data_IF_789341222297
#
_entry.id   IF_789341222297
#
_cell.length_a   1.000
_cell.length_b   1.000
_cell.length_c   1.000
_cell.angle_alpha   90.00
_cell.angle_beta   90.00
_cell.angle_gamma   90.00
#
_symmetry.space_group_name_H-M   'P 1'
#
loop_
_entity.id
_entity.type
_entity.pdbx_description
1 polymer ?
#
# COMPACT_ATOMS: atom_id res chain seq x y z
N UNK A 1 -18.80 -25.06 11.71
CA UNK A 1 -17.77 -24.06 10.81
C UNK A 1 -16.61 -24.99 10.61
N UNK A 2 -16.17 -25.01 9.59
CA UNK A 2 -15.14 -25.65 8.87
C UNK A 2 -14.02 -25.25 9.82
N UNK A 3 -12.60 -26.14 10.00
CA UNK A 3 -11.67 -25.76 10.40
C UNK A 3 -10.93 -24.68 9.38
N UNK A 4 -11.07 -24.49 8.15
CA UNK A 4 -11.08 -23.65 6.86
C UNK A 4 -11.30 -22.33 7.18
N UNK A 5 -12.67 -22.25 7.50
CA UNK A 5 -13.35 -21.18 8.00
C UNK A 5 -12.59 -20.17 9.09
N UNK A 6 -12.06 -20.85 10.59
CA UNK A 6 -11.27 -20.08 11.33
C UNK A 6 -10.39 -19.93 11.25
N UNK A 7 -9.41 -20.26 9.52
CA UNK A 7 -8.02 -19.91 9.74
C UNK A 7 -7.67 -18.85 7.89
N UNK A 8 -8.87 -18.88 7.35
CA UNK A 8 -9.33 -18.40 6.26
C UNK A 8 -8.66 -17.14 6.22
N UNK A 9 -9.05 -16.31 7.29
CA UNK A 9 -8.27 -15.06 7.16
C UNK A 9 -6.82 -14.63 7.34
N UNK A 10 -6.43 -15.58 8.56
CA UNK A 10 -5.03 -15.75 8.54
C UNK A 10 -4.35 -16.39 7.28
N UNK A 11 -4.46 -16.97 6.64
CA UNK A 11 -4.03 -17.35 5.25
C UNK A 11 -4.15 -16.41 4.11
N UNK A 12 -5.18 -15.69 4.41
CA UNK A 12 -5.70 -14.17 3.43
C UNK A 12 -4.07 -13.51 3.75
N UNK A 13 -4.19 -13.11 5.30
CA UNK A 13 -3.27 -12.41 5.70
C UNK A 13 -1.79 -12.74 5.24
N UNK A 14 -1.18 -13.71 4.90
CA UNK A 14 0.33 -14.21 4.62
C UNK A 14 0.24 -13.87 2.96
N UNK A 15 -1.15 -14.49 3.14
CA UNK A 15 -0.88 -14.61 0.76
C UNK A 15 -0.67 -12.98 0.46
N UNK A 16 -1.88 -12.14 1.11
CA UNK A 16 -1.42 -10.65 0.86
C UNK A 16 0.48 -10.27 0.95
N UNK A 17 0.91 -10.75 2.23
CA UNK A 17 2.15 -9.76 2.49
C UNK A 17 2.92 -10.62 1.33
N UNK A 18 2.96 -11.79 1.05
CA UNK A 18 3.35 -12.16 0.15
C UNK A 18 3.36 -11.42 -1.83
N UNK A 19 1.82 -11.18 -2.07
CA UNK A 19 1.40 -10.66 -3.27
C UNK A 19 2.27 -9.22 -3.19
N UNK A 20 1.72 -8.62 -1.80
CA UNK A 20 2.39 -6.99 -1.97
C UNK A 20 4.24 -7.52 -2.11
N UNK A 21 4.87 -8.39 -1.67
CA UNK A 21 6.29 -8.29 -1.84
C UNK A 21 6.44 -8.34 -3.01
N UNK A 22 6.07 -9.02 -3.83
CA UNK A 22 6.01 -9.15 -5.27
C UNK A 22 5.47 -8.06 -6.17
N UNK A 23 4.46 -7.59 -5.80
CA UNK A 23 3.76 -6.12 -6.24
C UNK A 23 4.77 -5.27 -6.11
N UNK A 24 5.26 -5.01 -4.65
CA UNK A 24 6.45 -3.63 -5.12
C UNK A 24 7.94 -3.74 -5.47
N UNK A 25 7.84 -5.22 -5.87
CA UNK A 25 9.23 -5.31 -6.82
C UNK A 25 8.59 -4.75 -8.92
N UNK A 26 7.30 -5.62 -8.50
CA UNK A 26 7.12 -5.40 -10.13
C UNK A 26 6.74 -3.55 -10.25
N UNK A 27 6.18 -3.14 -9.20
CA UNK A 27 6.11 -1.41 -9.58
C UNK A 27 7.09 -0.88 -10.02
N UNK A 28 8.01 -0.93 -8.87
CA UNK A 28 9.43 -0.66 -9.10
C UNK A 28 9.80 -0.38 -10.63
N UNK A 29 9.92 -2.06 -11.07
CA UNK A 29 10.56 -1.76 -12.18
C UNK A 29 9.35 -1.06 -13.18
N UNK A 30 8.41 -1.14 -13.09
CA UNK A 30 7.36 -0.79 -14.10
C UNK A 30 7.48 1.08 -14.26
N UNK A 31 7.84 1.49 -12.86
CA UNK A 31 7.64 2.62 -12.61
C UNK A 31 9.11 3.27 -13.30
N UNK A 32 9.99 2.57 -12.79
CA UNK A 32 11.23 3.11 -13.22
C UNK A 32 11.77 3.14 -14.92
N UNK A 33 10.66 1.91 -15.91
CA UNK A 33 10.72 2.28 -17.17
C UNK A 33 9.33 3.27 -17.84
N UNK A 34 8.41 3.56 -17.36
CA UNK A 34 7.44 4.21 -17.80
C UNK A 34 7.16 5.30 -16.93
N UNK A 35 7.36 5.98 -15.81
CA UNK A 35 7.52 6.85 -14.94
C UNK A 35 6.00 6.49 -14.15
N UNK A 36 5.65 6.55 -12.75
CA UNK A 36 5.16 6.86 -11.73
C UNK A 36 3.82 7.24 -12.07
N UNK A 37 3.60 8.15 -12.58
CA UNK A 37 2.30 8.65 -13.35
C UNK A 37 1.95 7.44 -14.70
N UNK A 38 2.04 7.10 -15.11
CA UNK A 38 2.18 6.22 -16.39
C UNK A 38 1.61 5.08 -15.53
N UNK A 39 2.12 4.27 -14.97
CA UNK A 39 1.85 3.22 -14.21
C UNK A 39 0.77 3.13 -13.57
N UNK A 40 0.40 4.42 -12.76
CA UNK A 40 -0.69 4.46 -12.31
C UNK A 40 -2.22 4.68 -13.23
N UNK A 41 -1.82 5.64 -14.38
CA UNK A 41 -3.14 5.78 -15.00
C UNK A 41 -3.36 4.27 -15.80
N UNK A 42 -2.45 3.63 -15.85
CA UNK A 42 -2.76 2.06 -16.70
C UNK A 42 -3.49 1.33 -15.19
N UNK A 43 -2.90 0.95 -13.99
CA UNK A 43 -3.56 0.33 -12.82
C UNK A 43 -4.81 0.55 -12.82
N UNK A 44 -5.31 2.03 -12.91
CA UNK A 44 -6.78 2.33 -12.46
C UNK A 44 -7.53 2.04 -13.48
N UNK A 45 -7.89 1.78 -14.10
CA UNK A 45 -8.90 1.49 -15.60
C UNK A 45 -8.78 -0.58 -15.19
N UNK A 46 -7.80 -0.78 -15.12
CA UNK A 46 -7.26 -2.27 -15.27
C UNK A 46 -8.13 -2.87 -13.68
N UNK A 47 -8.19 -1.60 -12.34
CA UNK A 47 -8.46 -2.27 -11.36
C UNK A 47 -10.41 -1.84 -11.25
N UNK A 48 -10.10 -0.88 -11.87
CA UNK A 48 -11.94 -0.71 -11.98
C UNK A 48 -12.31 -1.44 -12.70
N UNK A 49 -11.84 -2.46 -14.02
CA UNK A 49 -12.34 -3.66 -14.62
C UNK A 49 -12.60 -4.36 -13.59
N UNK A 50 -11.50 -5.40 -12.86
CA UNK A 50 -11.36 -5.96 -12.03
C UNK A 50 -12.17 -5.77 -11.39
N UNK A 51 -12.55 -4.95 -10.28
CA UNK A 51 -13.39 -4.80 -9.20
C UNK A 51 -14.91 -4.37 -9.75
N UNK A 52 -15.31 -4.06 -10.92
CA UNK A 52 -16.59 -4.12 -11.55
C UNK A 52 -16.85 -5.56 -11.76
N UNK A 53 -16.29 -6.65 -12.65
CA UNK A 53 -16.15 -7.98 -12.68
C UNK A 53 -16.46 -8.64 -11.38
N UNK A 54 -16.09 -8.20 -9.90
CA UNK A 54 -15.70 -8.98 -8.83
C UNK A 54 -17.08 -8.37 -8.15
N UNK A 55 -17.60 -7.48 -8.34
CA UNK A 55 -19.21 -7.09 -8.02
C UNK A 55 -20.19 -7.36 -8.59
N UNK A 56 -19.88 -7.47 -9.66
CA UNK A 56 -21.37 -8.02 -10.77
C UNK A 56 -21.24 -9.67 -10.31
N UNK A 57 -20.37 -10.37 -10.21
CA UNK A 57 -19.69 -11.76 -10.05
C UNK A 57 -20.39 -12.08 -7.89
N UNK A 58 -20.60 -11.17 -7.61
CA UNK A 58 -20.94 -11.16 -6.41
C UNK A 58 -22.70 -10.57 -5.80
N UNK A 59 -22.71 -9.80 -6.42
CA UNK A 59 -23.94 -9.06 -6.09
C UNK A 59 -24.75 -9.13 -7.65
N UNK A 60 -24.17 -10.19 -8.78
CA UNK A 60 -25.27 -9.61 -9.86
C UNK A 60 -25.70 -8.45 -10.66
N UNK A 61 -25.18 -7.43 -9.82
CA UNK A 61 -25.26 -6.02 -10.43
C UNK A 61 -23.90 -5.07 -11.16
N UNK A 62 -23.73 -4.82 -11.80
CA UNK A 62 -22.35 -3.86 -12.57
C UNK A 62 -22.62 -2.56 -11.17
N UNK A 63 -22.94 -2.04 -11.21
CA UNK A 63 -23.09 -1.11 -10.03
C UNK A 63 -23.62 -0.97 -8.49
N UNK A 64 -22.75 0.00 -7.71
CA UNK A 64 -23.03 -0.75 -6.24
C UNK A 64 -24.63 0.25 -6.39
N UNK A 65 -25.28 -0.07 -5.42
CA UNK A 65 -26.30 1.13 -4.79
C UNK A 65 -25.56 2.34 -3.92
N UNK A 66 -25.57 2.87 -4.32
CA UNK A 66 -24.81 4.23 -3.50
C UNK A 66 -25.71 5.46 -3.35
N UNK A 67 -25.91 5.73 -1.86
CA UNK A 67 -25.77 7.58 -1.77
C UNK A 67 -25.05 8.35 -2.93
N UNK A 68 -25.65 8.91 -3.17
CA UNK A 68 -24.92 10.89 -3.02
C UNK A 68 -23.63 10.88 -2.29
N UNK A 69 -23.89 10.92 -1.08
CA UNK A 69 -22.84 11.29 0.66
C UNK A 69 -22.00 10.39 -0.28
N UNK A 70 -22.07 8.38 0.00
CA UNK A 70 -21.08 7.81 0.04
C UNK A 70 -20.37 7.96 -1.21
N UNK A 71 -21.44 8.17 -2.18
CA UNK A 71 -20.17 8.09 -3.95
C UNK A 71 -19.32 9.49 -4.01
N UNK A 72 -19.67 10.62 -3.00
CA UNK A 72 -18.54 11.78 -3.08
C UNK A 72 -17.44 11.30 -2.24
N UNK A 73 -17.79 10.73 -0.33
CA UNK A 73 -17.27 9.80 -0.01
C UNK A 73 -15.91 9.01 -0.43
N UNK A 74 -16.70 8.29 -1.37
CA UNK A 74 -15.53 7.22 -1.98
C UNK A 74 -14.67 7.48 -3.33
N UNK A 75 -15.00 9.03 -4.09
CA UNK A 75 -14.40 9.48 -4.66
C UNK A 75 -13.35 10.33 -4.34
N UNK A 76 -13.49 11.23 -3.30
CA UNK A 76 -12.52 12.31 -2.14
C UNK A 76 -12.06 10.93 -1.75
N UNK A 77 -11.86 9.46 -1.45
CA UNK A 77 -11.07 8.62 -0.77
C UNK A 77 -9.83 8.13 -1.91
N UNK A 78 -10.89 7.99 -3.09
CA UNK A 78 -10.02 7.16 -4.67
C UNK A 78 -9.18 8.37 -4.71
N UNK A 79 -9.60 9.89 -4.69
CA UNK A 79 -8.51 10.92 -5.33
C UNK A 79 -7.63 10.70 -4.18
N UNK A 80 -7.83 11.08 -3.20
CA UNK A 80 -6.21 11.08 -1.98
C UNK A 80 -5.75 9.66 -2.01
N UNK A 81 -6.15 8.50 -1.79
CA UNK A 81 -5.28 7.21 -1.64
C UNK A 81 -4.68 6.95 -3.08
N UNK A 82 -5.72 6.64 -4.52
CA UNK A 82 -5.25 5.93 -5.34
C UNK A 82 -4.87 6.90 -6.53
N UNK A 83 -4.60 8.21 -5.89
CA UNK A 83 -4.19 9.42 -6.85
C UNK A 83 -3.24 9.64 -6.34
N UNK A 84 -3.30 10.61 -5.09
CA UNK A 84 -2.07 11.21 -4.51
C UNK A 84 -1.38 10.24 -3.34
N UNK A 85 -1.53 9.45 -2.98
CA UNK A 85 -1.05 7.99 -2.43
C UNK A 85 -0.34 7.64 -3.09
N UNK A 86 -1.07 6.54 -4.12
CA UNK A 86 0.09 6.10 -5.10
C UNK A 86 0.83 6.88 -5.62
N UNK A 87 0.85 8.19 -6.00
CA UNK A 87 1.83 8.67 -6.33
C UNK A 87 3.11 9.00 -5.81
N UNK A 88 2.89 9.08 -4.40
CA UNK A 88 4.07 8.89 -3.50
C UNK A 88 4.54 7.84 -3.22
N UNK A 89 3.51 6.61 -3.53
CA UNK A 89 4.22 5.33 -3.11
C UNK A 89 5.48 5.08 -4.39
N UNK A 90 4.83 5.08 -5.71
CA UNK A 90 5.56 5.09 -6.59
C UNK A 90 6.39 5.74 -6.89
N UNK A 91 6.77 6.59 -6.48
CA UNK A 91 7.94 7.65 -6.44
C UNK A 91 9.00 7.67 -5.18
N UNK A 92 8.35 7.17 -4.08
CA UNK A 92 9.45 6.38 -3.39
C UNK A 92 9.95 5.36 -4.06
N UNK A 93 9.04 4.01 -4.31
CA UNK A 93 9.42 2.64 -5.11
C UNK A 93 11.26 2.69 -6.22
N UNK A 94 11.05 4.19 -6.92
CA UNK A 94 11.72 4.75 -7.44
C UNK A 94 13.03 5.21 -7.15
N UNK A 95 12.77 5.88 -6.24
CA UNK A 95 13.64 6.90 -5.34
C UNK A 95 14.54 6.05 -4.23
N UNK A 96 14.37 5.41 -3.49
CA UNK A 96 14.61 4.98 -2.33
C UNK A 96 14.54 3.35 -2.46
N UNK A 97 13.88 3.19 -3.80
CA UNK A 97 14.20 1.27 -4.09
C UNK A 97 12.50 0.63 -2.90
N UNK A 98 12.38 -0.38 -3.42
CA UNK A 98 11.03 -1.48 -2.95
C UNK A 98 11.09 -1.66 -1.36
N UNK A 99 12.39 -2.35 -1.02
CA UNK A 99 12.65 -2.59 0.40
C UNK A 99 12.35 -1.24 1.12
N UNK A 100 13.29 -0.36 1.18
CA UNK A 100 13.23 1.17 1.84
C UNK A 100 11.34 1.72 1.79
N UNK A 101 10.63 1.51 0.93
CA UNK A 101 9.81 2.27 0.68
C UNK A 101 8.80 1.02 1.46
N UNK A 102 8.75 -0.45 1.45
CA UNK A 102 8.01 -1.29 2.39
C UNK A 102 7.88 -1.64 3.92
N UNK A 103 9.34 -0.45 3.97
CA UNK A 103 9.65 -0.43 5.41
C UNK A 103 9.14 0.74 6.09
N UNK A 104 8.90 1.91 5.25
CA UNK A 104 8.34 3.13 5.38
C UNK A 104 6.66 2.97 5.67
N UNK A 105 6.09 2.33 4.65
CA UNK A 105 4.71 1.73 4.66
C UNK A 105 4.51 0.68 5.80
N UNK A 106 5.11 0.75 6.61
CA UNK A 106 4.92 -0.61 7.89
C UNK A 106 4.61 0.72 8.88
N UNK A 107 4.87 1.41 9.01
CA UNK A 107 4.37 3.10 9.59
C UNK A 107 2.94 3.30 9.52
N UNK A 108 2.08 2.99 8.62
CA UNK A 108 0.79 3.16 8.48
C UNK A 108 0.05 3.29 9.25
N UNK A 109 -0.02 2.20 10.12
CA UNK A 109 -0.80 1.74 11.34
C UNK A 109 -0.31 2.98 12.72
N UNK A 110 0.51 3.63 12.40
CA UNK A 110 0.10 4.85 13.71
C UNK A 110 -0.56 6.09 13.17
N UNK A 111 -0.34 6.64 11.49
CA UNK A 111 -1.47 7.65 11.23
C UNK A 111 -2.52 7.20 11.43
N UNK A 112 -2.99 5.60 10.78
CA UNK A 112 -4.30 4.77 10.40
C UNK A 112 -5.25 5.27 11.92
N UNK A 113 -4.24 5.02 13.06
CA UNK A 113 -4.85 5.10 14.77
C UNK A 113 -4.88 6.15 15.23
N UNK A 114 -3.59 7.52 14.61
CA UNK A 114 -4.28 8.66 15.00
C UNK A 114 -5.66 9.16 14.02
N UNK A 115 -5.50 8.84 12.77
CA UNK A 115 -6.77 9.50 12.07
C UNK A 115 -7.64 9.25 12.22
N UNK A 116 -8.23 7.20 12.97
CA UNK A 116 -9.52 6.82 13.24
C UNK A 116 -9.80 7.21 14.17
N UNK A 117 -9.04 7.76 15.37
CA UNK A 117 -9.34 8.21 16.76
C UNK A 117 -9.70 9.81 16.24
N UNK A 118 -8.96 10.23 15.82
CA UNK A 118 -9.73 11.71 15.42
C UNK A 118 -11.12 12.07 14.69
N UNK A 119 -11.04 11.53 13.36
CA UNK A 119 -12.00 11.55 12.11
C UNK A 119 -13.35 11.02 12.71
N UNK A 120 -13.36 9.29 13.23
CA UNK A 120 -14.15 8.26 12.99
C UNK A 120 -14.24 8.14 14.82
N UNK A 121 -13.59 8.67 15.56
CA UNK A 121 -13.93 8.62 17.07
C UNK A 121 -13.17 7.11 17.85
N UNK A 122 -12.89 6.40 17.20
CA UNK A 122 -12.44 4.92 17.46
C UNK A 122 -11.34 4.86 18.64
N UNK A 123 -11.29 4.42 19.63
CA UNK A 123 -10.84 4.12 21.12
C UNK A 123 -9.76 2.85 20.63
N UNK A 124 -8.70 2.99 20.85
CA UNK A 124 -7.49 1.91 20.86
C UNK A 124 -7.29 1.45 21.75
N UNK A 125 -7.36 -0.22 22.54
CA UNK A 125 -7.07 -1.04 23.19
C UNK A 125 -5.75 -0.72 23.67
N UNK A 126 -5.33 -0.92 24.74
CA UNK A 126 -3.62 -1.28 24.81
C UNK A 126 -3.27 -2.41 24.24
N UNK A 127 -3.69 -3.43 23.84
CA UNK A 127 -3.37 -4.35 23.08
C UNK A 127 -3.13 -3.80 21.88
N UNK A 128 -3.69 -3.28 21.31
CA UNK A 128 -3.78 -2.41 19.88
C UNK A 128 -2.55 -1.22 19.83
N UNK A 129 -1.84 -0.70 20.92
CA UNK A 129 -1.47 0.13 20.86
C UNK A 129 -0.20 -0.19 21.24
N UNK A 130 0.15 -1.64 21.84
CA UNK A 130 1.52 -2.30 21.85
C UNK A 130 2.09 -2.95 20.62
N UNK A 131 0.89 -3.64 19.93
CA UNK A 131 1.19 -4.25 18.27
C UNK A 131 1.84 -3.04 17.53
N UNK A 132 0.95 -1.85 17.51
CA UNK A 132 1.57 -0.72 16.52
C UNK A 132 2.96 -0.34 17.19
N UNK A 133 3.38 -0.07 18.66
CA UNK A 133 4.52 0.21 19.04
C UNK A 133 5.54 -1.13 18.27
N UNK A 134 5.32 -2.25 18.63
CA UNK A 134 6.57 -3.84 18.45
C UNK A 134 6.70 -3.44 16.96
N UNK A 135 5.31 -3.26 16.09
CA UNK A 135 5.47 -3.13 14.48
C UNK A 135 6.38 -2.22 14.46
N UNK A 136 6.41 -0.69 14.71
CA UNK A 136 7.12 0.00 14.25
C UNK A 136 8.63 0.24 15.37
N UNK A 137 8.91 -0.11 16.34
CA UNK A 137 9.78 -1.07 17.04
C UNK A 137 10.68 -1.35 15.87
N UNK A 138 10.17 -3.12 15.31
CA UNK A 138 10.84 -3.98 14.43
C UNK A 138 11.70 -3.42 12.92
N UNK A 139 10.52 -2.57 12.89
CA UNK A 139 10.88 -1.64 11.38
C UNK A 139 11.73 -0.56 11.47
N UNK A 140 12.17 -0.05 12.78
CA UNK A 140 12.97 1.05 13.02
C UNK A 140 14.75 0.19 12.95
N UNK A 141 14.62 -0.98 13.84
CA UNK A 141 15.60 -1.60 13.64
C UNK A 141 16.31 -2.25 12.12
N UNK A 142 15.61 -2.51 11.98
CA UNK A 142 15.34 -2.81 10.18
C UNK A 142 16.30 -1.54 9.31
N UNK A 143 15.42 -0.77 9.36
CA UNK A 143 16.07 0.64 8.71
C UNK A 143 17.17 1.32 9.15
N UNK A 144 17.52 0.72 10.35
CA UNK A 144 18.91 1.34 10.86
C UNK A 144 20.19 0.59 10.84
N UNK A 145 20.10 -0.46 10.26
CA UNK A 145 20.73 -1.79 10.12
C UNK A 145 21.61 -1.11 8.41
N UNK A 146 22.43 -0.89 8.62
CA UNK A 146 23.80 -0.34 7.43
C UNK A 146 23.68 -1.71 6.58
N UNK A 147 23.53 -1.51 5.62
CA UNK A 147 24.47 -2.58 4.35
C UNK A 147 25.60 -2.42 4.67
N UNK A 148 26.59 -3.69 4.58
CA UNK A 148 28.03 -4.14 5.58
C UNK A 148 28.63 -3.11 3.61
N UNK A 149 29.69 -2.21 4.17
CA UNK A 149 30.70 -1.54 3.25
C UNK A 149 31.42 -2.04 2.56
N UNK A 150 30.81 -2.80 1.46
CA UNK A 150 32.18 -3.10 0.56
C UNK A 150 31.59 -2.98 -0.87
N UNK A 151 30.59 -2.09 -1.34
CA UNK A 151 30.09 -2.15 -2.97
C UNK A 151 31.29 -0.93 -3.08
N UNK A 152 31.92 -1.09 -4.64
CA UNK A 152 32.66 -0.54 -4.90
C UNK A 152 31.95 1.58 -5.23
N UNK A 153 32.75 2.97 -4.89
CA UNK A 153 32.58 4.08 -4.34
C UNK A 153 31.62 4.17 -5.68
N UNK A 154 29.95 4.77 -5.06
CA UNK A 154 29.16 5.14 -6.20
C UNK A 154 29.74 6.68 -6.92
N UNK A 155 29.44 6.21 -8.36
CA UNK A 155 29.78 7.26 -9.34
C UNK A 155 29.32 8.84 -9.26
N UNK A 156 30.00 9.79 -9.26
CA UNK A 156 29.12 10.83 -9.12
C UNK A 156 28.33 11.05 -10.59
N UNK A 157 26.92 11.22 -10.04
CA UNK A 157 26.13 12.18 -10.68
C UNK A 157 25.95 11.96 -12.76
N UNK A 158 25.26 10.82 -12.94
CA UNK A 158 24.79 10.78 -14.19
C UNK A 158 23.30 11.72 -14.37
N UNK A 159 23.19 13.08 -14.39
CA UNK A 159 21.75 14.16 -14.74
C UNK A 159 21.35 13.29 -15.48
N UNK A 160 20.17 13.41 -15.88
CA UNK A 160 19.15 12.89 -16.42
C UNK A 160 19.23 13.27 -17.87
N UNK A 161 19.62 12.34 -18.55
CA UNK A 161 19.41 12.52 -20.04
C UNK A 161 19.01 11.81 -21.03
N UNK A 162 18.18 12.33 -20.97
CA UNK A 162 16.56 11.98 -22.33
C UNK A 162 15.38 11.43 -21.94
#
# INVERSE_FOLDING_TARGET
MTFLDQYAGHLAGVATSFLWAVTSLSFAAAARRLGPVAVNAYRIPLALLLLAVTHWWLHGTWTPSLTARQAWLLALSGLIGLSIGDQALFVALVDIGPRLTTLVMTTAPIFAAILGWAALGEALTPLALLGIVLTVGGVAWVVLERPPRGGPPASPHRLRGV
#
